data_IF_043184835588
#
_entry.id   IF_043184835588
#
_cell.length_a   1.000
_cell.length_b   1.000
_cell.length_c   1.000
_cell.angle_alpha   90.00
_cell.angle_beta   90.00
_cell.angle_gamma   90.00
#
_symmetry.space_group_name_H-M   'P 1'
#
loop_
_entity.id
_entity.type
_entity.pdbx_description
1 polymer ?
#
# COMPACT_ATOMS: atom_id res chain seq x y z
N UNK A 1 -7.32 -12.39 -15.35
CA UNK A 1 -7.90 -10.67 -14.76
C UNK A 1 -7.50 -10.75 -16.27
N UNK A 2 -8.48 -9.68 -16.91
CA UNK A 2 -9.02 -8.83 -18.10
C UNK A 2 -7.60 -7.48 -17.91
N UNK A 3 -6.84 -7.30 -16.90
CA UNK A 3 -5.92 -6.00 -16.84
C UNK A 3 -5.06 -6.69 -17.99
N UNK A 4 -4.88 -5.81 -18.83
CA UNK A 4 -4.05 -6.22 -20.10
C UNK A 4 -4.61 -6.70 -21.48
N UNK A 5 -6.16 -6.65 -21.42
CA UNK A 5 -7.01 -6.93 -22.68
C UNK A 5 -6.83 -5.57 -23.78
N UNK A 6 -6.21 -4.38 -23.26
CA UNK A 6 -6.52 -3.24 -23.87
C UNK A 6 -4.81 -2.86 -24.79
N UNK A 7 -5.45 -2.55 -26.14
CA UNK A 7 -4.12 -2.52 -26.79
C UNK A 7 -2.81 -1.04 -26.87
N UNK A 8 -2.44 -1.54 -26.18
CA UNK A 8 -1.64 -0.06 -25.93
C UNK A 8 -0.59 -0.38 -24.15
N UNK A 9 -1.33 -0.86 -23.57
CA UNK A 9 -1.39 -1.26 -22.10
C UNK A 9 0.20 -2.16 -21.85
N UNK A 10 0.94 -1.78 -20.61
CA UNK A 10 2.31 -2.41 -20.29
C UNK A 10 1.81 -3.96 -19.96
N UNK A 11 2.35 -4.88 -20.50
CA UNK A 11 2.55 -6.34 -20.45
C UNK A 11 2.04 -6.27 -18.73
N UNK A 12 1.06 -7.34 -17.96
CA UNK A 12 0.40 -7.63 -16.97
C UNK A 12 0.80 -8.67 -16.80
N UNK A 13 1.04 -9.27 -15.36
CA UNK A 13 0.85 -10.55 -15.14
C UNK A 13 0.54 -10.24 -13.84
N UNK A 14 -0.79 -11.20 -13.68
CA UNK A 14 -1.22 -12.09 -12.51
C UNK A 14 -0.74 -13.38 -11.85
N UNK A 15 -0.76 -13.16 -10.44
CA UNK A 15 0.02 -14.17 -9.77
C UNK A 15 -0.91 -14.94 -9.15
N UNK A 16 -1.04 -16.14 -9.01
CA UNK A 16 -2.53 -16.56 -7.99
C UNK A 16 -1.36 -17.89 -6.77
N UNK A 17 -0.02 -18.06 -6.76
CA UNK A 17 0.33 -18.76 -5.80
C UNK A 17 0.60 -18.14 -4.81
N UNK A 18 0.46 -18.56 -3.65
CA UNK A 18 0.91 -17.60 -2.17
C UNK A 18 2.14 -17.42 -2.06
N UNK A 19 3.06 -18.50 -2.22
CA UNK A 19 4.24 -18.22 -2.39
C UNK A 19 5.08 -16.95 -3.02
N UNK A 20 4.48 -17.10 -4.37
CA UNK A 20 4.82 -16.19 -5.39
C UNK A 20 4.43 -14.66 -4.99
N UNK A 21 3.54 -14.80 -4.31
CA UNK A 21 2.79 -13.12 -4.36
C UNK A 21 3.69 -12.75 -2.76
N UNK A 22 3.91 -14.09 -2.27
CA UNK A 22 4.96 -13.07 -1.33
C UNK A 22 6.15 -12.69 -1.52
N UNK A 23 6.89 -13.42 -2.65
CA UNK A 23 8.07 -13.28 -3.29
C UNK A 23 7.97 -12.22 -3.75
N UNK A 24 7.26 -11.54 -4.21
CA UNK A 24 7.44 -10.20 -4.99
C UNK A 24 6.79 -9.18 -4.02
N UNK A 25 5.76 -9.83 -3.54
CA UNK A 25 5.13 -8.30 -1.94
C UNK A 25 6.37 -7.94 -0.74
N UNK A 26 7.36 -8.79 -0.45
CA UNK A 26 8.76 -8.64 0.05
C UNK A 26 9.45 -7.94 -0.50
N UNK A 27 9.96 -7.99 -1.56
CA UNK A 27 10.93 -7.84 -2.87
C UNK A 27 10.54 -6.18 -3.55
N UNK A 28 10.33 -5.63 -2.02
CA UNK A 28 9.98 -3.76 -2.62
C UNK A 28 11.17 -3.43 -3.28
N UNK A 29 12.52 -3.74 -4.04
CA UNK A 29 13.92 -3.24 -4.25
C UNK A 29 13.03 -3.52 -5.96
N UNK A 30 12.76 -4.85 -6.36
CA UNK A 30 12.54 -5.11 -7.32
C UNK A 30 11.39 -5.26 -8.61
N UNK A 31 10.11 -4.90 -7.85
CA UNK A 31 8.61 -4.25 -7.44
C UNK A 31 8.32 -3.11 -6.78
N UNK A 32 8.34 -2.18 -7.51
CA UNK A 32 7.87 -0.82 -7.26
C UNK A 32 6.70 -0.68 -7.11
N UNK A 33 5.69 0.07 -6.08
CA UNK A 33 4.94 0.67 -6.15
C UNK A 33 4.43 2.23 -6.75
N UNK A 34 5.55 2.45 -7.22
CA UNK A 34 4.87 3.71 -8.11
C UNK A 34 3.63 3.73 -8.94
N UNK A 35 3.25 2.55 -9.73
CA UNK A 35 2.42 2.64 -10.32
C UNK A 35 0.80 3.15 -9.73
N UNK A 36 1.02 2.97 -8.03
CA UNK A 36 0.24 3.63 -7.67
C UNK A 36 -0.09 5.09 -7.45
N UNK A 37 0.50 5.64 -7.72
CA UNK A 37 0.66 7.25 -7.90
C UNK A 37 0.09 7.85 -8.99
N UNK A 38 0.14 7.20 -10.39
CA UNK A 38 -0.44 7.04 -11.53
C UNK A 38 -1.96 7.28 -11.42
N UNK A 39 -1.95 6.32 -11.10
CA UNK A 39 -4.03 6.30 -10.50
C UNK A 39 -4.50 7.34 -9.83
N UNK A 40 -3.92 7.62 -8.40
CA UNK A 40 -4.61 7.65 -7.58
C UNK A 40 -3.63 9.02 -6.62
N UNK A 41 -2.48 9.18 -7.13
CA UNK A 41 -1.43 10.60 -6.89
C UNK A 41 -2.17 11.71 -7.91
N UNK A 42 -3.26 11.65 -8.75
CA UNK A 42 -3.99 13.16 -9.10
C UNK A 42 -5.03 12.92 -8.17
N UNK A 43 -5.07 12.56 -7.02
CA UNK A 43 -6.72 12.32 -6.02
C UNK A 43 -6.37 13.02 -4.74
N UNK A 44 -4.74 12.37 -4.21
CA UNK A 44 -4.66 13.46 -2.92
C UNK A 44 -2.94 13.80 -3.77
N UNK A 45 -2.91 15.31 -3.19
CA UNK A 45 -1.73 15.81 -3.36
C UNK A 45 -0.20 15.81 -2.68
N UNK A 46 0.08 14.11 -3.56
CA UNK A 46 1.13 13.43 -3.27
C UNK A 46 1.69 13.03 -2.39
N UNK A 47 0.97 13.07 -1.09
CA UNK A 47 1.12 12.04 0.26
C UNK A 47 0.41 10.86 0.37
N UNK A 48 0.97 9.77 -0.72
CA UNK A 48 0.38 8.55 -0.40
C UNK A 48 1.32 8.04 -0.30
N UNK A 49 1.43 7.05 0.99
CA UNK A 49 2.31 6.82 1.65
C UNK A 49 2.37 5.01 1.08
N UNK A 50 1.45 4.57 0.24
CA UNK A 50 1.40 3.38 -0.57
C UNK A 50 2.09 3.55 -1.89
N UNK A 51 2.49 4.73 -2.13
CA UNK A 51 3.01 4.73 -3.28
C UNK A 51 4.25 5.01 -3.93
N UNK A 52 4.62 5.09 -2.44
CA UNK A 52 6.22 5.59 -2.18
C UNK A 52 7.24 4.12 -2.30
N UNK A 53 8.10 4.20 -2.35
CA UNK A 53 9.52 2.83 -2.64
C UNK A 53 10.39 3.47 -1.13
N UNK A 54 11.48 2.36 -0.97
CA UNK A 54 12.56 2.22 -0.43
C UNK A 54 12.63 3.32 0.56
N UNK A 55 13.83 4.22 0.92
CA UNK A 55 13.61 5.01 2.12
C UNK A 55 13.19 5.79 2.18
N UNK A 56 12.10 6.99 1.28
CA UNK A 56 11.33 7.33 1.35
C UNK A 56 10.00 6.86 2.43
N UNK A 57 9.76 5.82 1.24
CA UNK A 57 8.60 4.98 1.98
C UNK A 57 8.86 4.68 3.56
N UNK A 58 10.28 4.22 4.21
CA UNK A 58 10.51 3.93 5.25
C UNK A 58 10.29 5.39 6.05
N UNK A 59 10.78 5.93 5.61
CA UNK A 59 11.29 7.51 6.57
C UNK A 59 9.72 8.14 7.21
N UNK A 60 8.74 7.90 5.87
CA UNK A 60 7.37 8.52 6.45
C UNK A 60 6.56 7.49 7.07
N UNK A 61 6.61 6.26 6.89
CA UNK A 61 5.80 5.35 7.70
C UNK A 61 6.29 5.05 9.15
N UNK A 62 7.51 5.71 9.09
CA UNK A 62 8.01 5.56 10.38
C UNK A 62 7.78 6.56 11.24
N UNK A 63 7.38 8.18 10.77
CA UNK A 63 6.43 8.92 11.48
C UNK A 63 5.25 8.87 11.39
N UNK A 64 4.65 7.90 10.93
CA UNK A 64 3.60 7.59 11.38
C UNK A 64 3.33 6.61 12.62
N UNK A 65 3.72 5.48 12.51
CA UNK A 65 3.98 4.46 13.02
C UNK A 65 3.43 4.37 14.62
N UNK A 66 4.16 5.76 15.19
CA UNK A 66 4.13 5.87 16.71
C UNK A 66 2.01 5.76 17.05
N UNK A 67 1.47 6.73 16.03
CA UNK A 67 0.19 6.71 16.17
C UNK A 67 -0.57 5.65 16.11
N UNK A 68 0.23 4.69 15.14
CA UNK A 68 -0.14 3.11 14.92
C UNK A 68 -0.29 1.83 15.92
N UNK A 69 0.55 2.12 16.50
CA UNK A 69 0.79 0.99 18.10
C UNK A 69 0.14 0.53 19.27
N UNK A 70 -0.09 -0.54 19.35
CA UNK A 70 -0.68 -1.15 20.39
C UNK A 70 -1.77 0.07 21.40
N UNK A 71 -0.33 0.54 22.45
CA UNK A 71 -0.70 0.93 23.34
C UNK A 71 -1.85 2.29 22.51
N UNK A 72 -1.40 3.21 22.08
CA UNK A 72 -2.29 4.50 21.34
C UNK A 72 -3.82 3.96 20.65
N UNK A 73 -3.58 3.16 19.73
CA UNK A 73 -4.87 2.52 19.64
C UNK A 73 -6.17 1.99 20.23
N UNK A 74 -5.52 1.44 21.72
CA UNK A 74 -6.50 0.83 22.47
C UNK A 74 -7.14 1.87 23.31
N UNK A 75 -6.52 3.25 23.32
CA UNK A 75 -6.99 3.78 24.11
C UNK A 75 -8.60 4.60 23.21
N UNK A 76 -8.63 4.34 21.66
CA UNK A 76 -10.14 4.36 21.05
C UNK A 76 -10.78 3.54 21.60
N UNK A 77 -10.40 2.25 21.84
CA UNK A 77 -11.84 1.29 22.02
C UNK A 77 -13.08 1.47 22.33
N UNK A 78 -13.42 2.39 23.06
CA UNK A 78 -14.23 2.39 23.66
C UNK A 78 -15.44 3.03 22.31
N UNK A 79 -14.54 4.04 21.88
CA UNK A 79 -15.00 4.83 20.61
C UNK A 79 -15.29 4.08 19.85
N UNK A 80 -14.47 3.21 19.09
CA UNK A 80 -14.41 2.11 17.90
C UNK A 80 -15.87 1.46 18.55
N UNK A 81 -15.76 0.71 19.32
CA UNK A 81 -16.43 -0.32 19.49
C UNK A 81 -18.31 0.48 19.92
N UNK A 82 -18.31 1.45 20.15
CA UNK A 82 -19.69 2.10 20.10
C UNK A 82 -20.50 2.37 18.50
N UNK A 83 -19.13 2.67 17.24
CA UNK A 83 -19.68 2.93 16.08
C UNK A 83 -19.66 0.98 15.24
N UNK A 84 -19.41 0.56 15.62
CA UNK A 84 -18.89 -1.39 15.07
C UNK A 84 -20.40 -1.48 15.28
N UNK A 85 -21.16 -1.27 16.07
CA UNK A 85 -22.38 -1.92 16.62
C UNK A 85 -23.76 -1.13 16.03
#
# INVERSE_FOLDING_TARGET
TNAGTQQGSPPTSALFKYQEVMTVLRDGATYTSGFIAEGLGAFFDALIIPAMDGDEHRKVRALLQPAFMPDTVNKWRPQIDQVIR
#
